data_IF_384574082376
#
_entry.id   IF_384574082376
#
_cell.length_a   1.000
_cell.length_b   1.000
_cell.length_c   1.000
_cell.angle_alpha   90.00
_cell.angle_beta   90.00
_cell.angle_gamma   90.00
#
_symmetry.space_group_name_H-M   'P 1'
#
loop_
_entity.id
_entity.type
_entity.pdbx_description
1 polymer ?
#
# COMPACT_ATOMS: atom_id res chain seq x y z
N UNK A 1 -4.68 14.63 15.57
CA UNK A 1 -3.37 13.52 14.82
C UNK A 1 -3.36 14.34 13.63
N UNK A 2 -2.06 14.17 13.74
CA UNK A 2 -0.91 15.17 12.15
C UNK A 2 -1.00 14.14 11.44
N UNK A 3 -0.26 14.69 10.33
CA UNK A 3 -0.47 13.90 9.33
C UNK A 3 1.00 13.22 9.34
N UNK A 4 1.96 13.21 10.01
CA UNK A 4 3.47 12.68 10.81
C UNK A 4 3.01 11.28 11.36
N UNK A 5 1.88 11.66 12.22
CA UNK A 5 1.46 10.26 13.11
C UNK A 5 0.93 9.37 11.93
N UNK A 6 -0.12 10.20 10.89
CA UNK A 6 -0.58 9.27 10.31
C UNK A 6 0.15 7.92 9.80
N UNK A 7 0.76 8.39 8.79
CA UNK A 7 2.04 7.86 7.98
C UNK A 7 3.18 6.80 9.15
N UNK A 8 3.59 7.16 10.24
CA UNK A 8 4.23 6.47 11.38
C UNK A 8 3.48 5.76 11.81
N UNK A 9 2.47 5.27 11.94
CA UNK A 9 1.49 4.30 12.39
C UNK A 9 1.71 3.00 10.74
N UNK A 10 1.58 3.43 10.14
CA UNK A 10 1.67 2.76 8.73
C UNK A 10 2.89 2.32 8.44
N UNK A 11 4.28 2.93 8.52
CA UNK A 11 5.29 2.79 8.38
C UNK A 11 5.44 1.70 9.48
N UNK A 12 4.85 1.40 11.01
CA UNK A 12 5.17 0.95 12.14
C UNK A 12 4.51 -0.42 11.39
N UNK A 13 3.36 -0.57 11.11
CA UNK A 13 2.72 -1.44 10.32
C UNK A 13 3.33 -2.43 9.82
N UNK A 14 4.16 -1.54 8.73
CA UNK A 14 4.85 -2.59 7.64
C UNK A 14 5.82 -2.91 8.16
N UNK A 15 6.44 -2.41 9.18
CA UNK A 15 8.12 -2.63 9.70
C UNK A 15 7.36 -3.97 10.52
N UNK A 16 6.53 -4.34 11.29
CA UNK A 16 6.35 -5.38 12.26
C UNK A 16 5.65 -6.24 11.23
N UNK A 17 5.59 -6.46 10.17
CA UNK A 17 4.42 -7.56 9.58
C UNK A 17 5.57 -7.80 7.72
N UNK A 18 6.63 -7.09 7.54
CA UNK A 18 7.25 -6.95 6.58
C UNK A 18 8.17 -8.49 6.40
N UNK A 19 8.42 -8.88 5.27
CA UNK A 19 9.26 -10.01 5.20
C UNK A 19 11.11 -9.68 5.30
N UNK A 20 12.11 -10.61 5.17
CA UNK A 20 13.38 -10.06 6.02
C UNK A 20 14.05 -9.40 4.77
N UNK A 21 13.52 -9.94 3.13
CA UNK A 21 13.91 -9.52 2.12
C UNK A 21 13.02 -8.83 1.61
N UNK A 22 12.40 -7.85 2.21
CA UNK A 22 11.39 -6.56 2.16
C UNK A 22 12.17 -5.38 2.03
N UNK A 23 11.85 -4.54 0.41
CA UNK A 23 12.22 -3.34 0.80
C UNK A 23 11.95 -2.24 2.34
N UNK A 24 12.89 -1.56 2.18
CA UNK A 24 12.59 -0.83 3.28
C UNK A 24 11.41 0.08 2.85
N UNK A 25 10.94 0.94 4.41
CA UNK A 25 9.66 1.75 4.27
C UNK A 25 10.19 2.52 3.35
N UNK A 26 10.95 3.76 3.58
CA UNK A 26 11.96 4.58 3.03
C UNK A 26 12.31 4.49 1.48
N UNK A 27 12.66 3.36 0.96
CA UNK A 27 12.99 2.83 -0.60
C UNK A 27 12.15 2.59 -1.25
N UNK A 28 10.91 2.06 -0.78
CA UNK A 28 9.49 1.83 -1.53
C UNK A 28 9.14 3.71 -2.04
N UNK A 29 9.00 3.25 -3.66
CA UNK A 29 8.39 4.10 -4.29
C UNK A 29 6.88 4.86 -3.50
N UNK A 30 6.97 6.39 -3.91
CA UNK A 30 6.29 6.89 -2.83
C UNK A 30 4.24 6.53 -3.20
N UNK A 31 3.86 6.07 -4.35
CA UNK A 31 3.00 5.75 -4.79
C UNK A 31 2.33 4.51 -4.05
N UNK A 32 3.40 3.83 -4.04
CA UNK A 32 2.96 2.29 -3.43
C UNK A 32 3.15 2.63 -1.55
N UNK A 33 4.04 3.61 -0.86
CA UNK A 33 3.47 3.89 0.50
C UNK A 33 1.70 4.43 0.63
N UNK A 34 1.61 5.40 -0.52
CA UNK A 34 0.47 6.45 -0.29
C UNK A 34 -0.55 5.24 -0.02
N UNK A 35 -0.28 4.30 -0.96
CA UNK A 35 -1.67 3.55 -1.50
C UNK A 35 -1.67 2.29 0.13
N UNK A 36 -0.32 1.99 0.45
CA UNK A 36 -0.20 1.48 1.64
C UNK A 36 -0.81 2.42 2.45
N UNK A 37 -1.03 3.58 3.20
CA UNK A 37 -1.12 4.04 4.06
C UNK A 37 -2.92 4.23 3.94
N UNK A 38 -3.51 4.63 2.92
CA UNK A 38 -4.65 4.62 2.43
C UNK A 38 -5.63 3.15 2.68
N UNK A 39 -4.90 1.84 2.17
CA UNK A 39 -5.49 0.50 2.46
C UNK A 39 -5.31 0.25 3.84
N UNK A 40 -4.42 1.10 4.82
CA UNK A 40 -4.57 0.50 6.32
C UNK A 40 -5.43 1.50 6.95
N UNK A 41 -5.83 2.89 6.72
CA UNK A 41 -6.71 3.69 7.19
C UNK A 41 -8.10 2.95 7.08
N UNK A 42 -8.23 2.54 6.17
CA UNK A 42 -9.31 2.00 5.36
C UNK A 42 -10.09 0.56 5.91
N UNK A 43 -8.78 -0.09 6.98
CA UNK A 43 -9.05 -1.46 7.39
C UNK A 43 -9.12 -2.48 6.60
N UNK A 44 -8.39 -1.97 5.68
CA UNK A 44 -7.92 -3.29 4.40
C UNK A 44 -7.04 -3.93 4.15
N UNK A 45 -5.97 -3.22 5.26
CA UNK A 45 -4.62 -4.17 4.77
C UNK A 45 -4.82 -5.36 6.28
N UNK A 46 -4.50 -6.11 5.89
CA UNK A 46 -4.12 -7.21 6.80
C UNK A 46 -2.51 -8.05 6.72
N UNK A 47 -1.98 -8.62 7.43
CA UNK A 47 -0.36 -9.75 7.28
C UNK A 47 -0.45 -9.94 6.19
N UNK A 48 -1.39 -10.60 5.65
CA UNK A 48 -1.52 -11.18 4.46
C UNK A 48 -1.19 -10.38 3.52
N UNK A 49 -1.57 -9.03 3.41
CA UNK A 49 -1.34 -8.04 1.97
C UNK A 49 -0.22 -7.73 1.89
N UNK A 50 0.53 -7.45 3.35
CA UNK A 50 1.35 -6.83 3.58
C UNK A 50 2.67 -6.97 2.08
N UNK A 51 3.00 -8.34 2.04
CA UNK A 51 3.67 -8.88 1.16
C UNK A 51 3.61 -8.55 -0.51
N UNK A 52 2.40 -8.09 -0.87
CA UNK A 52 2.73 -7.29 -2.18
C UNK A 52 3.13 -5.79 -2.38
N UNK A 53 3.11 -4.90 -1.22
CA UNK A 53 4.28 -3.99 -1.22
C UNK A 53 5.62 -4.10 -0.95
N UNK A 54 6.38 -5.42 -0.39
CA UNK A 54 7.73 -5.83 0.01
C UNK A 54 8.47 -5.66 -1.60
N UNK A 55 8.24 -6.19 -2.93
CA UNK A 55 9.05 -5.94 -3.28
C UNK A 55 9.48 -4.33 -4.17
N UNK A 56 8.34 -3.81 -4.02
CA UNK A 56 8.66 -2.36 -4.55
C UNK A 56 8.01 -2.43 -6.09
N UNK A 57 6.96 -3.30 -6.20
CA UNK A 57 6.87 -3.83 -7.58
C UNK A 57 5.03 -3.25 -7.46
N UNK A 58 4.80 -2.14 -8.31
CA UNK A 58 3.12 -1.59 -8.35
C UNK A 58 2.63 -2.30 -9.28
N UNK A 59 2.86 -3.49 -9.95
CA UNK A 59 2.40 -4.17 -10.84
C UNK A 59 1.27 -5.43 -9.65
N UNK A 60 2.12 -5.81 -8.66
CA UNK A 60 1.81 -6.78 -8.00
C UNK A 60 0.77 -5.94 -6.81
N UNK A 61 0.64 -4.85 -6.81
CA UNK A 61 -0.55 -4.04 -5.92
C UNK A 61 -1.80 -4.11 -6.67
N UNK A 62 -1.39 -3.43 -8.00
CA UNK A 62 -2.39 -3.62 -8.79
C UNK A 62 -3.06 -4.89 -8.94
N UNK A 63 -2.49 -6.09 -9.15
CA UNK A 63 -3.19 -7.29 -9.37
C UNK A 63 -3.82 -7.90 -7.64
N UNK A 64 -3.54 -7.05 -6.84
CA UNK A 64 -3.97 -7.53 -5.66
C UNK A 64 -5.40 -6.77 -5.56
N UNK A 65 -5.53 -5.45 -5.80
CA UNK A 65 -6.75 -4.75 -5.96
C UNK A 65 -7.82 -5.21 -6.65
N UNK A 66 -7.04 -5.65 -7.79
CA UNK A 66 -8.13 -6.38 -9.27
C UNK A 66 -8.70 -7.40 -8.89
N UNK A 67 -7.98 -8.31 -8.23
CA UNK A 67 -8.04 -9.68 -7.64
C UNK A 67 -9.15 -9.88 -6.21
N UNK A 68 -9.29 -8.97 -5.62
CA UNK A 68 -9.91 -8.90 -4.84
C UNK A 68 -11.20 -7.70 -4.75
N UNK A 69 -12.65 -8.92 -4.77
CA UNK A 69 -13.62 -7.60 -4.17
C UNK A 69 -14.04 -6.44 -3.95
N UNK A 70 -13.51 -6.78 -2.58
CA UNK A 70 -13.23 -5.29 -1.88
C UNK A 70 -12.79 -4.68 -2.60
N UNK A 71 -11.39 -4.49 -2.42
CA UNK A 71 -10.29 -3.56 -2.73
C UNK A 71 -10.91 -3.08 -4.10
N UNK A 72 -11.10 -3.88 -5.16
CA UNK A 72 -12.00 -3.39 -6.13
C UNK A 72 -13.14 -2.56 -6.59
N UNK A 73 -13.98 -3.05 -5.10
CA UNK A 73 -15.19 -2.00 -5.34
C UNK A 73 -14.90 -0.76 -4.84
N UNK A 74 -14.01 -0.65 -3.90
CA UNK A 74 -13.65 0.48 -3.20
C UNK A 74 -13.15 1.45 -4.34
N UNK A 75 -12.31 0.86 -5.33
CA UNK A 75 -11.57 1.91 -6.66
C UNK A 75 -12.54 2.96 -7.43
N UNK A 76 -13.62 2.78 -7.52
CA UNK A 76 -14.28 3.83 -7.92
C UNK A 76 -14.26 5.47 -6.88
N UNK A 77 -14.22 5.44 -5.87
CA UNK A 77 -13.86 6.38 -5.08
C UNK A 77 -12.13 6.82 -4.40
N UNK A 78 -11.25 5.58 -4.71
CA UNK A 78 -10.14 5.65 -4.58
C UNK A 78 -9.54 5.61 -5.43
N UNK A 79 -9.81 5.51 -6.99
CA UNK A 79 -8.63 5.55 -7.91
C UNK A 79 -7.66 5.28 -7.61
N UNK A 80 -6.64 3.88 -7.15
CA UNK A 80 -5.84 3.56 -6.56
C UNK A 80 -5.11 2.81 -7.48
N UNK A 81 -5.79 2.27 -8.29
CA UNK A 81 -4.48 1.60 -9.71
C UNK A 81 -4.52 2.73 -10.54
N UNK A 82 -5.50 3.84 -11.11
CA UNK A 82 -4.81 4.99 -11.36
C UNK A 82 -4.15 5.90 -11.48
N UNK A 83 -3.55 5.73 -9.85
CA UNK A 83 -2.06 6.41 -9.42
C UNK A 83 -1.18 5.43 -8.81
N UNK A 84 -1.23 4.22 -9.19
CA UNK A 84 -0.24 3.36 -9.29
C UNK A 84 0.16 3.31 -10.83
N UNK A 85 -0.58 4.01 -11.94
CA UNK A 85 -0.09 3.67 -13.55
C UNK A 85 0.30 4.95 -13.90
N UNK A 86 0.12 6.06 -13.01
CA UNK A 86 0.88 7.13 -13.87
C UNK A 86 2.65 6.87 -12.77
N UNK A 87 3.45 7.08 -13.88
CA UNK A 87 4.71 7.34 -13.94
C UNK A 87 5.45 8.56 -13.30
N UNK A 88 6.09 8.97 -12.34
CA UNK A 88 6.92 9.96 -11.94
C UNK A 88 5.99 10.81 -11.55
N UNK A 89 5.24 11.25 -10.56
CA UNK A 89 5.34 12.29 -9.97
C UNK A 89 6.61 12.95 -8.97
#
# INVERSE_FOLDING_TARGET
>A
MTYSDYYYKAENFYFRRKGKDAVAWRDLDQALRDVFVDMFYQGRLNPNRVKYFEKNDRSNVIRLIKGNRLLSGDEAGRNRIGYLLVEGA
#
